data_IF_250110526966
#
_entry.id   IF_250110526966
#
_cell.length_a   1.000
_cell.length_b   1.000
_cell.length_c   1.000
_cell.angle_alpha   90.00
_cell.angle_beta   90.00
_cell.angle_gamma   90.00
#
_symmetry.space_group_name_H-M   'P 1'
#
loop_
_entity.id
_entity.type
_entity.pdbx_description
1 polymer ?
#
# COMPACT_ATOMS: atom_id res chain seq x y z
N UNK A 1 -19.51 -19.03 23.82
CA UNK A 1 -20.19 -18.53 22.82
C UNK A 1 -20.62 -17.49 23.19
N UNK A 2 -20.89 -15.79 22.67
CA UNK A 2 -21.23 -14.69 23.07
C UNK A 2 -21.91 -13.92 22.14
N UNK A 3 -23.15 -14.67 22.18
CA UNK A 3 -23.95 -13.96 20.69
C UNK A 3 -24.70 -12.65 21.20
N UNK A 4 -23.95 -11.66 21.79
CA UNK A 4 -23.89 -10.11 22.01
C UNK A 4 -22.20 -9.79 21.35
N UNK A 5 -22.18 -9.29 20.80
CA UNK A 5 -21.33 -8.58 19.91
C UNK A 5 -20.20 -7.40 21.10
N UNK A 6 -18.39 -8.40 21.07
CA UNK A 6 -18.12 -7.70 22.39
C UNK A 6 -17.65 -6.33 21.97
N UNK A 7 -18.61 -5.60 23.51
CA UNK A 7 -18.14 -4.46 23.48
C UNK A 7 -17.04 -3.57 23.97
N UNK A 8 -16.01 -4.66 24.39
CA UNK A 8 -15.09 -4.56 24.88
C UNK A 8 -13.52 -3.64 24.40
N UNK A 9 -13.88 -2.80 24.72
CA UNK A 9 -12.91 -1.01 23.56
C UNK A 9 -11.87 -1.61 23.29
N UNK A 10 -11.11 -2.21 24.31
CA UNK A 10 -9.78 -2.56 24.55
C UNK A 10 -9.18 -3.80 23.45
N UNK A 11 -10.45 -4.61 23.38
CA UNK A 11 -9.58 -5.57 23.08
C UNK A 11 -9.76 -6.20 21.35
N UNK A 12 -8.75 -6.54 20.95
CA UNK A 12 -8.57 -6.68 18.91
C UNK A 12 -9.96 -6.94 18.72
N UNK A 13 -11.19 -7.49 18.86
CA UNK A 13 -12.61 -7.63 18.44
C UNK A 13 -12.85 -6.97 18.53
N UNK A 14 -13.34 -6.13 19.99
CA UNK A 14 -14.27 -4.70 19.86
C UNK A 14 -13.84 -3.54 19.19
N UNK A 15 -12.26 -3.35 18.91
CA UNK A 15 -11.70 -1.88 18.07
C UNK A 15 -12.51 -2.38 16.65
N UNK A 16 -12.45 -3.75 16.29
CA UNK A 16 -12.56 -3.57 14.58
C UNK A 16 -13.99 -3.72 14.29
N UNK A 17 -14.82 -4.09 15.47
CA UNK A 17 -15.85 -3.83 15.53
C UNK A 17 -16.66 -2.38 15.74
N UNK A 18 -15.87 -1.34 16.13
CA UNK A 18 -16.14 -0.45 16.92
C UNK A 18 -15.66 0.59 15.42
N UNK A 19 -14.66 0.02 14.54
CA UNK A 19 -14.54 0.66 13.73
C UNK A 19 -16.12 0.36 12.68
N UNK A 20 -16.46 -1.01 12.55
CA UNK A 20 -17.54 -0.61 11.39
C UNK A 20 -18.34 -0.23 11.47
N UNK A 21 -18.72 -0.14 13.01
CA UNK A 21 -19.77 0.66 13.76
C UNK A 21 -19.84 2.14 13.07
N UNK A 22 -18.62 2.68 13.32
CA UNK A 22 -18.08 4.28 12.88
C UNK A 22 -18.57 4.26 11.06
N UNK A 23 -17.72 3.21 10.46
CA UNK A 23 -18.22 3.31 9.29
C UNK A 23 -19.46 3.36 8.79
N UNK A 24 -20.43 2.40 9.69
CA UNK A 24 -21.92 2.30 9.04
C UNK A 24 -22.46 4.18 9.44
N UNK A 25 -22.33 4.23 10.97
CA UNK A 25 -22.52 5.49 10.72
C UNK A 25 -22.51 6.76 9.98
N UNK A 26 -20.96 6.77 9.61
CA UNK A 26 -20.82 7.56 8.68
C UNK A 26 -21.45 7.32 7.36
N UNK A 27 -21.62 6.59 7.11
CA UNK A 27 -21.93 6.26 5.73
C UNK A 27 -23.59 6.38 6.38
N UNK A 28 -24.28 6.18 6.63
CA UNK A 28 -25.53 6.49 6.93
C UNK A 28 -26.13 7.89 6.94
N UNK A 29 -25.30 8.75 7.81
CA UNK A 29 -24.84 9.99 8.02
C UNK A 29 -24.71 11.14 6.53
N UNK A 30 -24.13 10.74 5.42
CA UNK A 30 -23.56 10.66 4.66
C UNK A 30 -25.11 11.11 3.75
N UNK A 31 -25.38 9.73 3.30
CA UNK A 31 -26.55 9.45 2.79
C UNK A 31 -28.06 10.49 2.45
N UNK A 32 -28.30 10.75 4.67
CA UNK A 32 -29.07 11.51 5.31
C UNK A 32 -28.89 12.90 4.54
N UNK A 33 -27.88 13.44 4.71
CA UNK A 33 -27.29 14.46 4.41
C UNK A 33 -27.15 14.63 3.04
N UNK A 34 -27.01 13.67 1.99
CA UNK A 34 -27.10 14.01 0.27
C UNK A 34 -28.94 13.77 0.46
N UNK A 35 -29.63 13.32 0.84
CA UNK A 35 -30.76 13.66 0.99
C UNK A 35 -31.69 14.91 1.48
N UNK A 36 -30.71 15.64 1.87
CA UNK A 36 -31.14 17.11 2.63
C UNK A 36 -31.87 16.44 3.96
N UNK A 37 -31.65 15.70 4.09
CA UNK A 37 -32.07 15.45 5.79
C UNK A 37 -31.02 15.77 6.81
N UNK A 38 -31.76 15.98 8.11
CA UNK A 38 -30.92 16.50 9.22
C UNK A 38 -30.03 18.09 9.51
N UNK A 39 -30.40 18.74 8.72
CA UNK A 39 -30.37 20.00 8.29
C UNK A 39 -30.54 21.32 9.60
N UNK A 40 -29.54 21.78 9.80
CA UNK A 40 -30.08 23.05 11.68
C UNK A 40 -30.82 23.62 10.33
N UNK A 41 -32.33 24.61 11.12
CA UNK A 41 -33.17 25.28 10.23
C UNK A 41 -32.58 26.82 9.89
N UNK A 42 -31.39 27.10 10.89
CA UNK A 42 -30.80 28.24 10.65
C UNK A 42 -29.79 28.61 9.05
N UNK A 43 -28.95 27.13 9.28
CA UNK A 43 -28.19 27.35 7.87
C UNK A 43 -29.21 27.11 6.89
N UNK A 44 -30.45 26.58 6.72
CA UNK A 44 -31.21 25.72 5.36
C UNK A 44 -31.33 27.15 4.54
N UNK A 45 -31.52 28.59 5.12
CA UNK A 45 -31.49 29.76 4.61
C UNK A 45 -30.30 30.23 3.63
N UNK A 46 -29.20 29.66 3.50
CA UNK A 46 -28.50 30.15 2.42
C UNK A 46 -27.65 28.58 2.14
N UNK A 47 -27.21 28.36 0.27
CA UNK A 47 -27.02 27.48 -0.13
C UNK A 47 -25.62 27.23 0.34
N UNK A 48 -24.67 28.22 0.48
CA UNK A 48 -23.19 28.42 0.60
C UNK A 48 -23.51 27.42 2.53
N UNK A 49 -23.84 28.39 2.78
CA UNK A 49 -23.73 27.96 4.66
C UNK A 49 -24.20 26.49 4.98
N UNK A 50 -25.39 26.07 4.25
CA UNK A 50 -25.73 24.47 3.98
C UNK A 50 -24.80 23.85 3.59
N UNK A 51 -23.56 23.75 2.46
CA UNK A 51 -22.75 22.99 2.44
C UNK A 51 -21.55 22.74 3.00
N UNK A 52 -21.42 24.42 3.50
CA UNK A 52 -20.07 24.62 4.15
C UNK A 52 -20.17 23.71 5.55
N UNK A 53 -21.57 23.93 6.21
CA UNK A 53 -21.87 23.12 7.13
C UNK A 53 -22.18 21.52 7.48
N UNK A 54 -22.60 21.12 6.41
CA UNK A 54 -22.56 19.79 5.74
C UNK A 54 -21.03 19.52 5.59
N UNK A 55 -20.40 19.89 4.87
CA UNK A 55 -19.10 19.84 4.91
C UNK A 55 -18.27 19.48 6.63
N UNK A 56 -18.48 20.37 7.34
CA UNK A 56 -17.74 20.44 8.67
C UNK A 56 -18.04 19.42 9.56
N UNK A 57 -19.30 18.75 9.46
CA UNK A 57 -20.01 17.78 10.15
C UNK A 57 -19.57 16.50 9.24
N UNK A 58 -19.37 16.26 7.98
CA UNK A 58 -18.99 14.95 7.42
C UNK A 58 -17.32 14.86 8.12
N UNK A 59 -16.76 15.89 7.97
CA UNK A 59 -15.02 16.10 7.45
C UNK A 59 -14.82 15.67 9.43
N UNK A 60 -15.76 16.13 10.27
CA UNK A 60 -15.55 15.56 11.98
C UNK A 60 -15.99 14.39 12.11
N UNK A 61 -17.23 13.34 11.25
CA UNK A 61 -17.43 12.32 11.17
C UNK A 61 -16.47 11.40 10.54
N UNK A 62 -15.61 12.26 9.45
CA UNK A 62 -14.45 10.72 8.89
C UNK A 62 -13.44 11.21 10.12
N UNK A 63 -13.24 12.29 10.81
CA UNK A 63 -11.87 11.84 12.04
C UNK A 63 -12.18 10.70 13.13
N UNK A 64 -13.37 11.06 13.12
CA UNK A 64 -14.06 9.59 14.13
C UNK A 64 -13.51 8.69 13.21
N UNK A 65 -14.14 8.12 12.28
CA UNK A 65 -13.93 6.82 11.81
C UNK A 65 -12.62 6.41 11.36
N UNK A 66 -11.58 7.84 10.83
CA UNK A 66 -10.24 7.55 10.60
C UNK A 66 -9.12 7.10 12.12
N UNK A 67 -9.67 7.83 13.29
CA UNK A 67 -9.16 7.27 14.60
C UNK A 67 -9.55 6.07 15.23
N UNK A 68 -10.72 5.85 14.52
CA UNK A 68 -11.20 4.27 14.73
C UNK A 68 -10.08 3.40 13.99
N UNK A 69 -9.97 3.72 12.62
CA UNK A 69 -9.17 2.65 11.90
C UNK A 69 -7.79 2.42 12.19
N UNK A 70 -7.26 3.77 12.83
CA UNK A 70 -6.06 3.67 13.54
C UNK A 70 -5.67 2.94 14.31
N UNK A 71 -6.51 2.81 15.37
CA UNK A 71 -6.94 2.00 17.08
C UNK A 71 -7.02 0.43 16.72
N UNK A 72 -7.46 0.27 14.84
CA UNK A 72 -7.78 -1.45 14.76
C UNK A 72 -6.24 -1.78 14.21
N UNK A 73 -5.87 -1.02 13.40
CA UNK A 73 -4.72 -1.44 12.74
C UNK A 73 -3.02 -1.73 13.58
N UNK A 74 -3.33 -0.72 14.74
CA UNK A 74 -2.41 -1.29 15.81
C UNK A 74 -2.67 -2.72 16.33
N UNK A 75 -3.55 -3.34 16.84
CA UNK A 75 -4.42 -4.41 17.02
C UNK A 75 -4.12 -5.43 15.97
N UNK A 76 -4.40 -4.96 14.96
CA UNK A 76 -4.12 -5.93 14.00
C UNK A 76 -2.59 -6.22 13.61
N UNK A 77 -1.29 -5.35 13.58
CA UNK A 77 -0.09 -5.26 13.47
C UNK A 77 0.47 -6.52 14.47
N UNK A 78 -0.13 -6.09 16.05
CA UNK A 78 0.08 -6.93 17.11
C UNK A 78 -0.14 -8.93 17.16
N UNK A 79 -1.49 -8.98 15.93
CA UNK A 79 -2.17 -10.15 16.00
C UNK A 79 -1.35 -10.79 14.40
N UNK A 80 -0.66 -9.79 13.53
CA UNK A 80 -0.02 -10.44 12.50
C UNK A 80 1.26 -10.74 12.96
N UNK A 81 2.00 -10.03 13.76
CA UNK A 81 3.36 -10.80 14.05
C UNK A 81 3.45 -11.97 14.77
N UNK A 82 2.22 -12.15 15.94
CA UNK A 82 2.04 -13.35 16.36
C UNK A 82 1.37 -14.34 15.11
N UNK A 83 0.61 -14.30 14.25
CA UNK A 83 0.25 -15.25 13.77
C UNK A 83 1.35 -15.65 12.18
N UNK A 84 2.10 -14.64 12.09
CA UNK A 84 3.16 -14.98 11.10
C UNK A 84 4.40 -15.75 11.81
N UNK A 85 4.61 -15.85 12.93
CA UNK A 85 5.43 -16.65 13.41
C UNK A 85 4.67 -18.05 14.17
N UNK A 86 3.80 -18.05 14.51
CA UNK A 86 2.96 -19.41 14.78
C UNK A 86 2.91 -20.29 13.22
N UNK A 87 2.72 -19.59 11.97
CA UNK A 87 3.29 -20.34 10.92
C UNK A 87 4.03 -20.37 10.30
N UNK A 88 5.39 -19.86 10.69
CA UNK A 88 6.57 -20.31 10.26
C UNK A 88 7.37 -21.01 11.59
N UNK A 89 7.19 -21.14 12.74
CA UNK A 89 7.26 -22.42 13.16
C UNK A 89 6.08 -23.65 13.10
N UNK A 90 5.30 -23.28 12.58
CA UNK A 90 4.09 -24.68 12.20
C UNK A 90 4.33 -25.21 10.96
N UNK A 91 5.31 -24.46 10.14
CA UNK A 91 5.98 -25.18 8.98
C UNK A 91 7.24 -25.71 9.04
N UNK A 92 8.05 -25.53 10.08
CA UNK A 92 8.81 -25.99 10.67
C UNK A 92 8.68 -27.45 11.32
N UNK A 93 7.77 -27.51 12.22
CA UNK A 93 6.85 -28.74 12.38
C UNK A 93 5.92 -29.26 11.46
N UNK A 94 5.75 -28.82 10.04
CA UNK A 94 4.74 -29.52 9.23
C UNK A 94 6.04 -30.42 8.90
N UNK A 95 7.32 -29.95 8.59
CA UNK A 95 8.70 -30.37 7.98
C UNK A 95 9.00 -31.31 8.41
N UNK A 96 9.19 -30.98 10.20
CA UNK A 96 9.38 -32.31 10.75
C UNK A 96 8.76 -33.91 10.68
N UNK A 97 7.29 -33.26 10.87
CA UNK A 97 6.31 -34.56 10.32
C UNK A 97 6.56 -34.96 9.30
N UNK A 98 6.30 -34.36 8.15
CA UNK A 98 6.62 -34.58 6.57
C UNK A 98 7.85 -35.39 6.41
N UNK A 99 9.04 -35.48 7.20
CA UNK A 99 10.35 -35.71 6.84
C UNK A 99 10.20 -36.89 8.31
N UNK A 100 9.84 -37.29 8.98
CA UNK A 100 9.30 -38.35 9.90
C UNK A 100 8.13 -39.47 9.35
N UNK A 101 7.68 -38.98 8.56
CA UNK A 101 6.04 -39.97 7.28
C UNK A 101 7.18 -40.46 6.71
N UNK A 102 7.81 -40.12 6.05
CA UNK A 102 9.13 -40.36 4.54
C UNK A 102 9.99 -40.91 4.99
N UNK A 103 10.31 -41.03 6.19
CA UNK A 103 11.27 -41.63 6.79
C UNK A 103 11.29 -43.17 7.46
N UNK A 104 9.80 -43.32 7.38
CA UNK A 104 9.20 -44.98 8.11
C UNK A 104 9.84 -46.03 6.92
N UNK A 105 10.14 -45.70 5.84
CA UNK A 105 10.25 -46.82 4.68
C UNK A 105 12.13 -46.65 4.58
N UNK A 106 12.58 -45.21 4.54
CA UNK A 106 13.73 -44.71 3.74
C UNK A 106 14.97 -44.59 5.28
N UNK A 107 14.66 -44.93 6.08
CA UNK A 107 15.55 -44.19 7.39
C UNK A 107 15.96 -43.15 7.91
N UNK A 108 16.19 -42.74 8.62
CA UNK A 108 16.71 -40.87 8.43
C UNK A 108 18.25 -40.64 8.21
N UNK A 109 17.77 -39.64 7.61
CA UNK A 109 19.11 -39.59 6.84
C UNK A 109 20.61 -38.02 7.41
N UNK A 110 21.36 -38.28 7.69
CA UNK A 110 22.00 -37.43 7.08
C UNK A 110 21.34 -35.38 7.41
N UNK A 111 20.68 -35.75 5.64
CA UNK A 111 20.29 -34.62 4.82
C UNK A 111 18.82 -34.47 5.63
N UNK A 112 17.69 -34.92 5.98
CA UNK A 112 16.95 -35.05 6.96
C UNK A 112 17.17 -33.79 8.03
N UNK A 113 18.19 -34.29 8.91
CA UNK A 113 19.26 -33.53 9.95
C UNK A 113 18.92 -31.82 9.96
N UNK A 114 20.01 -32.16 8.42
CA UNK A 114 20.34 -30.76 8.21
C UNK A 114 19.50 -29.80 7.69
N UNK A 115 18.07 -30.56 6.77
CA UNK A 115 16.80 -29.31 6.62
C UNK A 115 16.16 -28.52 7.51
N UNK A 116 15.79 -30.23 8.87
CA UNK A 116 15.03 -29.48 9.52
C UNK A 116 16.31 -28.65 10.80
N UNK A 117 17.28 -28.69 10.93
CA UNK A 117 18.49 -27.52 11.25
C UNK A 117 18.42 -26.31 11.00
N UNK A 118 18.43 -26.30 9.73
CA UNK A 118 18.15 -25.47 9.09
C UNK A 118 17.35 -24.27 9.08
N UNK A 119 16.18 -25.32 9.01
CA UNK A 119 15.00 -24.28 8.50
C UNK A 119 14.57 -23.78 10.42
N UNK A 120 15.01 -24.82 11.41
CA UNK A 120 14.93 -24.29 12.79
C UNK A 120 15.77 -22.89 13.20
N UNK A 121 17.56 -22.66 12.35
CA UNK A 121 18.21 -22.03 12.41
C UNK A 121 17.36 -20.91 11.71
N UNK A 122 17.24 -20.61 10.69
CA UNK A 122 16.65 -19.99 10.00
C UNK A 122 15.47 -18.55 10.71
N UNK A 123 14.28 -19.76 11.28
CA UNK A 123 13.09 -19.52 11.95
C UNK A 123 13.70 -18.85 13.00
N UNK A 124 14.76 -19.41 13.79
CA UNK A 124 15.43 -18.58 15.00
C UNK A 124 15.75 -17.08 14.79
N UNK A 125 16.11 -16.73 13.77
CA UNK A 125 16.86 -15.88 13.64
C UNK A 125 15.68 -14.83 12.40
N UNK A 126 14.46 -15.53 12.03
CA UNK A 126 13.52 -14.45 11.93
C UNK A 126 12.58 -14.26 12.77
N UNK A 127 12.77 -15.22 13.59
CA UNK A 127 11.89 -14.66 15.02
C UNK A 127 13.03 -13.45 15.94
N UNK A 128 14.04 -13.88 15.90
CA UNK A 128 14.96 -12.35 16.81
C UNK A 128 14.24 -11.11 15.21
N UNK A 129 14.81 -11.37 14.77
CA UNK A 129 13.84 -10.38 13.45
C UNK A 129 12.70 -9.51 13.69
N UNK A 130 12.00 -10.74 13.87
CA UNK A 130 10.43 -10.40 13.95
C UNK A 130 9.90 -9.72 15.75
N UNK A 131 10.58 -9.98 16.69
CA UNK A 131 10.92 -9.38 18.03
C UNK A 131 11.27 -7.98 17.68
N UNK A 132 12.45 -7.83 17.53
CA UNK A 132 13.06 -6.59 16.75
C UNK A 132 11.68 -5.45 16.51
N UNK A 133 11.77 -5.91 15.32
CA UNK A 133 10.07 -4.85 14.53
C UNK A 133 9.11 -5.57 14.98
N UNK A 134 8.85 -5.67 16.17
CA UNK A 134 7.49 -6.28 16.42
C UNK A 134 6.50 -5.22 16.40
N UNK A 135 6.89 -3.64 16.76
CA UNK A 135 6.15 -2.26 16.58
C UNK A 135 5.70 -2.27 15.16
N UNK A 136 5.69 -2.69 14.53
CA UNK A 136 6.01 -2.07 12.84
C UNK A 136 5.66 -3.61 11.89
N UNK A 137 4.87 -4.54 12.70
CA UNK A 137 4.07 -5.80 12.30
C UNK A 137 4.78 -6.73 12.23
N UNK A 138 6.11 -7.08 12.73
CA UNK A 138 7.14 -8.11 13.05
C UNK A 138 7.87 -8.52 11.74
N UNK A 139 7.38 -9.61 11.40
CA UNK A 139 8.90 -10.15 9.60
C UNK A 139 8.25 -9.05 8.72
N UNK A 140 6.78 -9.13 8.79
CA UNK A 140 6.61 -7.95 7.44
C UNK A 140 7.12 -6.57 7.50
N UNK A 141 7.56 -6.25 8.71
CA UNK A 141 8.11 -4.22 8.42
C UNK A 141 9.13 -4.82 7.84
N UNK A 142 9.73 -5.05 7.33
CA UNK A 142 11.40 -4.78 6.31
C UNK A 142 10.34 -5.07 4.85
N UNK A 143 9.07 -5.55 4.52
CA UNK A 143 8.11 -6.09 3.31
C UNK A 143 7.48 -4.54 3.13
N UNK A 144 6.92 -3.81 3.82
CA UNK A 144 6.27 -2.62 4.59
C UNK A 144 6.80 -1.18 4.02
N UNK A 145 6.49 -0.75 2.41
CA UNK A 145 6.65 0.47 2.82
C UNK A 145 6.62 1.69 3.38
N UNK A 146 7.14 2.68 2.86
CA UNK A 146 6.44 4.17 3.98
C UNK A 146 5.60 4.79 3.81
N UNK A 147 4.88 3.91 2.62
CA UNK A 147 3.33 4.15 2.57
C UNK A 147 2.14 3.30 2.99
N UNK A 148 2.88 2.57 4.27
CA UNK A 148 2.51 1.59 5.11
C UNK A 148 1.33 0.73 4.12
N UNK A 149 2.07 0.37 2.68
CA UNK A 149 1.48 -0.71 2.16
C UNK A 149 2.61 -1.87 1.74
N UNK A 150 2.11 -3.46 1.41
CA UNK A 150 3.08 -4.42 0.69
C UNK A 150 4.01 -3.46 -0.30
N UNK A 151 5.52 -4.20 -0.46
CA UNK A 151 6.32 -3.53 -1.80
C UNK A 151 6.21 -5.03 -1.94
N UNK A 152 5.92 -4.84 -3.46
CA UNK A 152 6.06 -5.43 -4.15
C UNK A 152 7.71 -6.48 -4.96
N UNK A 153 8.48 -5.01 -4.98
CA UNK A 153 10.11 -5.33 -5.24
C UNK A 153 10.87 -6.43 -3.82
N UNK A 154 10.00 -5.64 -2.67
CA UNK A 154 10.69 -6.14 -1.28
C UNK A 154 10.50 -7.74 -0.94
N UNK A 155 8.85 -7.46 -1.49
CA UNK A 155 8.58 -8.87 -0.97
C UNK A 155 9.35 -10.23 -2.39
N UNK A 156 9.21 -9.66 -3.07
CA UNK A 156 9.77 -11.00 -4.51
C UNK A 156 11.11 -10.71 -4.20
N UNK A 157 12.43 -10.14 -3.84
CA UNK A 157 13.71 -10.03 -3.40
C UNK A 157 13.77 -10.76 -1.62
N UNK A 158 12.78 -10.25 -0.94
CA UNK A 158 12.94 -11.15 0.06
C UNK A 158 12.27 -12.62 0.09
N UNK A 159 11.90 -12.65 -0.86
CA UNK A 159 12.11 -14.08 -1.44
C UNK A 159 13.24 -14.89 -1.79
N UNK A 160 13.26 -14.27 -2.95
CA UNK A 160 14.88 -14.89 -3.24
C UNK A 160 16.04 -14.81 -2.25
N UNK A 161 15.97 -13.68 -1.31
CA UNK A 161 17.30 -13.52 -0.28
C UNK A 161 17.18 -14.43 0.86
N UNK A 162 15.77 -14.76 0.98
CA UNK A 162 15.46 -15.77 2.04
C UNK A 162 16.01 -17.26 1.49
N UNK A 163 15.49 -17.83 0.26
CA UNK A 163 16.03 -19.10 -0.52
C UNK A 163 17.53 -19.32 -0.18
N UNK A 164 18.31 -17.85 -0.73
CA UNK A 164 19.51 -18.08 -0.98
C UNK A 164 20.15 -17.99 0.35
N UNK A 165 19.86 -17.95 1.50
CA UNK A 165 20.28 -17.93 3.11
C UNK A 165 20.04 -19.31 3.27
N UNK A 166 18.96 -20.31 3.18
CA UNK A 166 18.79 -21.14 3.49
C UNK A 166 19.35 -21.91 2.72
N UNK A 167 19.84 -22.04 1.37
CA UNK A 167 20.40 -22.95 0.81
C UNK A 167 21.85 -23.16 1.44
N UNK A 168 22.75 -21.51 1.40
CA UNK A 168 23.89 -21.49 2.07
C UNK A 168 23.97 -21.92 3.62
N UNK A 169 22.92 -21.62 4.01
CA UNK A 169 22.83 -22.34 5.18
C UNK A 169 22.70 -24.04 5.50
N UNK A 170 22.30 -24.84 4.31
CA UNK A 170 21.74 -26.04 4.75
C UNK A 170 23.24 -26.47 4.49
N UNK A 171 24.00 -26.01 3.41
CA UNK A 171 25.08 -26.79 2.91
C UNK A 171 26.08 -26.79 4.00
N UNK A 172 25.97 -25.45 4.93
CA UNK A 172 26.99 -25.17 5.92
C UNK A 172 26.73 -26.07 7.03
N UNK A 173 25.34 -26.36 7.84
CA UNK A 173 24.79 -27.28 8.84
C UNK A 173 25.38 -28.70 7.44
N UNK A 174 25.41 -29.42 6.76
CA UNK A 174 25.52 -30.46 6.08
C UNK A 174 27.47 -30.50 6.18
N UNK A 175 28.16 -29.71 6.11
CA UNK A 175 29.24 -29.70 6.54
C UNK A 175 29.78 -29.81 7.27
N UNK A 176 29.21 -29.55 8.46
CA UNK A 176 29.34 -29.34 10.14
C UNK A 176 28.85 -30.55 10.70
N UNK A 177 28.27 -30.94 9.81
CA UNK A 177 28.11 -33.16 10.23
C UNK A 177 28.20 -33.85 10.11
N UNK A 178 29.64 -33.69 8.93
CA UNK A 178 30.09 -34.58 7.61
C UNK A 178 31.41 -34.75 8.28
N UNK A 179 32.27 -34.25 9.06
CA UNK A 179 33.41 -34.18 10.06
C UNK A 179 34.35 -34.49 9.05
N UNK A 180 34.71 -34.55 7.73
CA UNK A 180 35.63 -34.69 7.06
C UNK A 180 36.31 -33.30 6.15
N UNK A 181 37.36 -32.79 6.61
CA UNK A 181 38.31 -32.12 5.88
C UNK A 181 38.46 -31.92 4.38
N UNK A 182 37.89 -33.31 4.10
CA UNK A 182 38.54 -33.19 2.49
C UNK A 182 37.64 -33.03 1.52
N UNK A 183 38.09 -31.97 1.10
CA UNK A 183 37.05 -31.40 -0.20
C UNK A 183 36.55 -29.74 0.16
N UNK A 184 37.09 -29.06 -0.12
CA UNK A 184 36.77 -27.35 -0.28
C UNK A 184 35.29 -27.22 -1.41
N UNK A 185 34.12 -26.79 -0.28
CA UNK A 185 32.38 -27.19 -1.13
C UNK A 185 32.42 -26.52 -2.50
N UNK A 186 32.60 -27.99 -3.07
CA UNK A 186 32.59 -28.04 -4.58
C UNK A 186 30.88 -27.21 -5.17
N UNK A 187 29.74 -27.01 -3.98
CA UNK A 187 28.88 -26.71 -4.36
C UNK A 187 28.36 -25.35 -4.26
N UNK A 188 29.45 -24.97 -3.61
CA UNK A 188 29.49 -23.07 -3.23
C UNK A 188 30.17 -22.82 -4.04
N UNK A 189 30.90 -23.74 -5.78
CA UNK A 189 31.43 -22.48 -6.33
C UNK A 189 30.58 -21.71 -7.42
N UNK A 190 31.26 -20.26 -7.53
CA UNK A 190 30.31 -19.40 -8.77
C UNK A 190 29.89 -19.90 -9.96
N UNK A 191 30.46 -20.99 -10.68
CA UNK A 191 30.04 -21.36 -12.01
C UNK A 191 28.81 -21.95 -11.82
N UNK A 192 28.26 -22.77 -10.40
CA UNK A 192 26.86 -23.28 -9.77
C UNK A 192 26.06 -22.78 -9.85
N UNK A 193 26.48 -20.83 -8.87
CA UNK A 193 25.54 -20.32 -8.47
C UNK A 193 25.54 -19.69 -9.06
N UNK A 194 25.73 -19.46 -10.35
CA UNK A 194 25.58 -17.32 -11.14
C UNK A 194 24.52 -17.19 -11.51
N UNK A 195 23.23 -18.22 -12.04
CA UNK A 195 22.56 -18.30 -12.01
C UNK A 195 21.78 -17.22 -10.70
N UNK A 196 21.68 -17.90 -9.92
CA UNK A 196 20.90 -17.73 -8.52
C UNK A 196 21.63 -16.13 -8.01
N UNK A 197 22.82 -15.85 -7.92
CA UNK A 197 23.31 -14.75 -7.49
C UNK A 197 23.15 -13.74 -8.70
N UNK A 198 22.75 -14.14 -9.56
CA UNK A 198 22.39 -12.91 -10.86
C UNK A 198 20.75 -12.61 -10.69
N UNK A 199 20.14 -13.58 -10.36
CA UNK A 199 18.18 -13.44 -9.66
C UNK A 199 18.50 -12.54 -8.63
N UNK A 200 19.42 -12.51 -7.95
CA UNK A 200 19.21 -12.03 -6.56
C UNK A 200 19.95 -10.67 -6.05
N UNK A 201 20.65 -10.80 -7.33
CA UNK A 201 21.58 -9.51 -7.19
C UNK A 201 20.39 -8.70 -8.39
N UNK A 202 20.12 -8.86 -9.01
CA UNK A 202 18.95 -8.45 -9.79
C UNK A 202 17.56 -7.60 -9.04
N UNK A 203 16.95 -8.84 -8.55
CA UNK A 203 15.88 -8.20 -7.48
C UNK A 203 16.25 -7.47 -6.72
N UNK A 204 17.33 -7.75 -5.91
CA UNK A 204 17.68 -6.38 -4.96
C UNK A 204 18.23 -5.41 -5.62
N UNK A 205 18.36 -5.06 -6.63
CA UNK A 205 19.34 -3.87 -7.26
C UNK A 205 17.84 -3.30 -7.57
N UNK A 206 16.69 -4.46 -7.90
CA UNK A 206 15.33 -3.54 -8.26
C UNK A 206 14.81 -2.97 -7.70
N UNK A 207 15.06 -4.04 -6.26
CA UNK A 207 14.14 -3.43 -4.74
C UNK A 207 14.82 -1.35 -4.13
N UNK A 208 15.93 -1.80 -4.66
CA UNK A 208 16.49 -0.33 -4.97
C UNK A 208 16.55 1.15 -5.33
N UNK A 209 16.44 0.63 -6.71
CA UNK A 209 16.49 1.48 -8.01
C UNK A 209 14.75 1.59 -7.55
N UNK A 210 14.03 0.80 -7.17
CA UNK A 210 12.61 1.19 -7.48
C UNK A 210 11.85 2.17 -6.16
N UNK A 211 13.20 1.92 -5.32
CA UNK A 211 12.25 2.81 -4.25
C UNK A 211 12.96 4.34 -4.15
N UNK A 212 13.70 4.94 -4.99
CA UNK A 212 14.80 5.36 -4.92
C UNK A 212 13.77 6.20 -6.31
N UNK A 213 13.43 6.12 -7.41
CA UNK A 213 12.58 6.17 -8.33
C UNK A 213 11.38 6.66 -7.61
N UNK A 214 10.66 5.91 -6.65
CA UNK A 214 9.54 6.56 -6.13
C UNK A 214 9.63 7.34 -5.17
N UNK A 215 10.13 7.47 -4.63
CA UNK A 215 11.16 8.87 -3.77
C UNK A 215 11.23 9.96 -4.04
N UNK A 216 12.12 10.00 -5.67
CA UNK A 216 12.29 11.10 -6.50
C UNK A 216 10.92 11.15 -7.03
N UNK A 217 10.32 10.57 -7.38
CA UNK A 217 8.99 11.31 -8.41
C UNK A 217 8.18 11.99 -7.56
N UNK A 218 7.73 11.55 -5.57
CA UNK A 218 7.15 11.48 -4.91
C UNK A 218 7.84 13.19 -4.81
N UNK A 219 9.18 13.32 -4.35
CA UNK A 219 9.82 14.52 -3.76
C UNK A 219 9.57 15.57 -5.19
N UNK A 220 9.31 15.56 -6.42
CA UNK A 220 9.13 16.23 -7.43
C UNK A 220 7.63 16.24 -8.14
N UNK A 221 6.80 16.06 -7.24
CA UNK A 221 5.53 16.11 -7.47
C UNK A 221 5.12 15.17 -8.77
N UNK A 222 5.61 14.41 -9.17
CA UNK A 222 5.38 13.58 -10.41
C UNK A 222 4.67 12.67 -9.95
N UNK A 223 4.55 11.82 -9.03
CA UNK A 223 3.65 11.06 -8.30
C UNK A 223 3.21 11.46 -7.18
N UNK A 224 1.88 10.79 -6.78
CA UNK A 224 1.22 11.29 -5.38
C UNK A 224 0.91 9.58 -5.08
N UNK A 225 1.32 9.62 -3.46
CA UNK A 225 1.25 8.61 -2.63
C UNK A 225 0.46 8.77 -0.91
N UNK A 226 -0.62 8.30 -0.79
CA UNK A 226 -1.21 8.19 0.09
C UNK A 226 -0.90 7.40 1.29
N UNK A 227 -0.29 7.58 2.50
CA UNK A 227 -0.44 6.53 3.29
C UNK A 227 -1.67 5.55 3.49
N UNK A 228 -1.54 3.96 3.37
CA UNK A 228 -2.51 3.46 3.34
C UNK A 228 -2.99 3.24 5.26
N UNK A 229 -3.96 2.65 5.57
CA UNK A 229 -4.48 2.35 7.03
C UNK A 229 -3.50 0.86 7.23
N UNK A 230 -3.71 -0.28 6.61
CA UNK A 230 -2.98 -1.11 6.67
C UNK A 230 -2.16 -2.03 5.51
N UNK A 231 -1.17 -2.72 5.30
CA UNK A 231 -1.14 -3.33 4.46
C UNK A 231 -1.86 -4.89 4.20
N UNK A 232 -2.13 -4.78 2.87
CA UNK A 232 -3.07 -5.91 2.70
C UNK A 232 -2.19 -6.97 1.47
N UNK A 233 -2.41 -8.42 1.76
CA UNK A 233 -2.28 -9.42 0.88
C UNK A 233 -2.14 -8.38 -0.72
N UNK A 234 -3.33 -7.97 -1.35
CA UNK A 234 -3.93 -7.74 -2.51
C UNK A 234 -2.27 -5.97 -2.82
N UNK A 235 -1.91 -5.80 -2.48
CA UNK A 235 -0.98 -4.79 -2.57
C UNK A 235 0.19 -5.24 -3.38
N UNK A 236 0.69 -6.88 -3.36
CA UNK A 236 1.31 -7.50 -4.22
C UNK A 236 1.13 -7.06 -5.73
N UNK A 237 -0.10 -7.25 -5.92
CA UNK A 237 -1.00 -7.57 -7.19
C UNK A 237 -1.61 -6.51 -7.81
N UNK A 238 -1.72 -5.55 -7.11
CA UNK A 238 -2.86 -4.42 -7.40
C UNK A 238 -2.10 -2.86 -6.67
N UNK A 239 -2.73 -1.86 -7.76
CA UNK A 239 -1.97 -0.57 -7.77
C UNK A 239 -2.60 -0.04 -6.49
N UNK A 240 -2.52 1.50 -6.07
CA UNK A 240 -2.82 2.20 -4.85
C UNK A 240 -4.47 2.62 -4.86
N UNK A 241 -4.93 2.44 -6.07
CA UNK A 241 -6.18 2.33 -5.91
C UNK A 241 -6.69 0.92 -5.55
N UNK A 242 -6.21 -0.01 -6.02
CA UNK A 242 -6.74 -1.48 -5.47
C UNK A 242 -7.09 -2.19 -6.61
N UNK A 243 -6.42 -1.44 -7.97
CA UNK A 243 -7.23 -2.44 -9.11
C UNK A 243 -6.13 -3.15 -9.43
N UNK A 244 -6.53 -4.41 -10.56
CA UNK A 244 -5.37 -4.73 -10.70
C UNK A 244 -3.95 -4.53 -11.26
N UNK A 245 -2.25 -4.80 -11.30
CA UNK A 245 -1.49 -4.14 -11.30
C UNK A 245 -0.89 -5.13 -12.20
N UNK A 246 -0.82 -4.72 -14.06
CA UNK A 246 -0.06 -6.37 -14.78
C UNK A 246 1.68 -6.41 -14.38
N UNK A 247 2.01 -4.66 -14.13
CA UNK A 247 3.19 -4.96 -13.97
C UNK A 247 3.39 -5.54 -12.76
N UNK A 248 2.90 -5.36 -11.51
CA UNK A 248 3.09 -5.72 -10.03
C UNK A 248 3.00 -7.73 -10.33
N UNK A 249 1.32 -8.10 -10.89
CA UNK A 249 1.15 -8.96 -10.61
C UNK A 249 2.15 -10.29 -11.07
N UNK A 250 2.38 -9.88 -13.01
CA UNK A 250 3.59 -10.92 -13.29
C UNK A 250 4.90 -10.86 -13.01
N UNK A 251 5.26 -9.62 -12.21
CA UNK A 251 6.67 -10.01 -11.31
C UNK A 251 6.74 -10.65 -10.05
N UNK A 252 5.42 -10.57 -8.84
CA UNK A 252 5.25 -11.82 -8.34
C UNK A 252 5.02 -13.08 -9.03
N UNK A 253 4.29 -13.26 -10.39
CA UNK A 253 3.85 -14.73 -10.20
C UNK A 253 5.27 -14.82 -11.06
N UNK A 254 5.88 -14.30 -11.96
CA UNK A 254 7.38 -15.10 -12.20
C UNK A 254 8.15 -15.62 -11.87
N UNK A 255 8.56 -14.32 -10.31
CA UNK A 255 9.21 -14.03 -9.66
C UNK A 255 9.16 -15.64 -8.36
N UNK A 256 7.54 -15.76 -8.27
CA UNK A 256 7.19 -17.17 -7.66
C UNK A 256 7.61 -18.40 -7.72
N UNK A 257 6.64 -18.60 -9.52
CA UNK A 257 7.09 -19.34 -10.15
C UNK A 257 8.68 -20.11 -10.65
N UNK A 258 9.18 -18.85 -10.71
CA UNK A 258 10.87 -19.40 -10.59
C UNK A 258 12.09 -19.68 -9.60
N UNK A 259 10.64 -19.32 -8.63
CA UNK A 259 11.72 -19.59 -6.84
C UNK A 259 10.74 -21.03 -6.51
N UNK A 260 9.93 -21.34 -7.08
CA UNK A 260 9.47 -22.89 -6.69
C UNK A 260 10.54 -23.65 -7.42
N UNK A 261 10.40 -23.39 -8.82
CA UNK A 261 11.42 -24.36 -10.11
C UNK A 261 12.57 -24.49 -9.10
N UNK A 262 13.34 -23.19 -8.67
CA UNK A 262 14.56 -23.09 -8.25
C UNK A 262 14.54 -23.54 -6.52
N UNK A 263 13.55 -24.40 -5.77
CA UNK A 263 13.71 -24.76 -4.66
C UNK A 263 13.23 -26.51 -5.41
N UNK A 264 12.72 -26.76 -5.93
CA UNK A 264 12.93 -28.09 -6.70
C UNK A 264 13.68 -28.37 -6.95
N UNK A 265 14.70 -27.46 -8.22
CA UNK A 265 16.03 -27.99 -8.42
C UNK A 265 17.31 -28.27 -7.25
N UNK A 266 17.10 -27.33 -6.35
CA UNK A 266 18.07 -27.44 -5.27
C UNK A 266 17.33 -29.05 -4.00
N UNK A 267 15.82 -29.23 -3.92
CA UNK A 267 15.70 -30.70 -3.67
C UNK A 267 15.70 -31.74 -4.09
N UNK A 268 15.95 -31.88 -5.65
CA UNK A 268 16.80 -32.92 -6.49
C UNK A 268 18.34 -32.82 -6.17
N UNK A 269 18.75 -31.73 -5.74
CA UNK A 269 20.77 -31.88 -6.10
C UNK A 269 21.01 -30.86 -4.60
N UNK A 270 20.87 -31.68 -3.59
CA UNK A 270 20.86 -30.72 -2.30
C UNK A 270 22.10 -30.66 -2.07
N UNK A 271 23.29 -31.07 -2.86
CA UNK A 271 24.91 -31.28 -2.61
C UNK A 271 25.54 -30.01 -3.09
N UNK A 272 24.82 -28.99 -3.92
CA UNK A 272 25.14 -27.97 -4.46
C UNK A 272 24.19 -26.74 -4.39
N UNK A 273 24.65 -25.78 -4.69
CA UNK A 273 23.77 -24.38 -5.15
C UNK A 273 22.94 -24.52 -6.02
N UNK A 274 21.50 -24.53 -6.28
CA UNK A 274 20.43 -24.60 -7.60
C UNK A 274 21.64 -24.00 -8.63
N UNK A 275 21.40 -24.83 -9.52
CA UNK A 275 21.86 -24.51 -11.20
C UNK A 275 20.53 -23.63 -11.82
N UNK A 276 19.94 -22.46 -11.87
CA UNK A 276 19.15 -21.89 -12.56
C UNK A 276 19.47 -22.18 -13.67
N UNK A 277 18.68 -22.57 -14.72
CA UNK A 277 18.87 -22.53 -16.06
C UNK A 277 18.72 -20.89 -16.99
N UNK A 278 19.53 -20.49 -17.64
CA UNK A 278 19.88 -19.26 -18.10
C UNK A 278 18.23 -18.73 -18.71
N UNK A 279 17.69 -19.51 -19.26
CA UNK A 279 15.79 -19.35 -20.03
C UNK A 279 15.34 -18.92 -18.35
N UNK A 280 15.27 -18.83 -17.56
CA UNK A 280 14.66 -19.29 -16.38
C UNK A 280 15.01 -17.71 -15.56
N UNK A 281 16.32 -17.43 -16.04
CA UNK A 281 17.14 -15.98 -14.73
C UNK A 281 16.87 -15.10 -16.08
N UNK A 282 16.61 -15.29 -17.42
CA UNK A 282 16.64 -14.20 -18.35
C UNK A 282 14.95 -14.09 -18.19
N UNK A 283 14.21 -14.79 -18.02
CA UNK A 283 12.30 -14.38 -17.53
C UNK A 283 12.41 -13.75 -16.62
N UNK A 284 12.96 -14.07 -15.57
CA UNK A 284 13.21 -13.25 -14.17
C UNK A 284 13.32 -11.93 -14.44
N UNK A 285 14.69 -12.11 -15.28
CA UNK A 285 15.48 -10.64 -15.66
C UNK A 285 14.35 -9.37 -16.09
N UNK A 286 13.67 -10.37 -17.83
CA UNK A 286 12.93 -9.20 -18.20
C UNK A 286 11.36 -9.24 -17.62
N UNK A 287 11.41 -9.78 -16.88
CA UNK A 287 10.21 -9.47 -15.99
C UNK A 287 10.33 -8.43 -14.36
N UNK A 288 11.31 -8.32 -14.11
CA UNK A 288 11.89 -7.55 -13.20
C UNK A 288 12.34 -6.10 -14.30
N UNK A 289 12.69 -5.83 -15.37
CA UNK A 289 12.44 -4.86 -16.26
C UNK A 289 10.82 -3.95 -16.47
N UNK A 290 10.40 -5.09 -16.80
CA UNK A 290 9.02 -4.91 -17.07
C UNK A 290 8.42 -4.23 -15.95
N UNK A 291 8.58 -4.98 -14.78
CA UNK A 291 8.19 -4.35 -13.83
C UNK A 291 8.84 -2.14 -13.04
N UNK A 292 9.65 -2.53 -13.57
CA UNK A 292 10.46 -1.39 -13.48
C UNK A 292 10.31 -0.43 -14.67
N UNK A 293 10.20 -0.73 -15.49
CA UNK A 293 9.56 0.01 -16.60
C UNK A 293 8.22 0.75 -16.71
N UNK A 294 7.05 -0.10 -15.63
CA UNK A 294 6.27 0.39 -14.86
C UNK A 294 6.30 1.21 -14.05
N UNK A 295 6.91 1.30 -13.16
CA UNK A 295 7.03 2.16 -11.99
C UNK A 295 7.24 3.39 -12.53
N UNK A 296 8.20 3.13 -13.66
CA UNK A 296 8.79 4.43 -14.34
C UNK A 296 7.36 4.88 -14.98
N UNK A 297 6.46 4.61 -15.74
CA UNK A 297 5.37 5.05 -16.58
C UNK A 297 4.18 5.40 -15.40
N UNK A 298 4.09 4.72 -13.80
CA UNK A 298 3.20 5.27 -13.16
C UNK A 298 3.17 6.81 -13.51
N UNK A 299 2.03 7.58 -13.50
CA UNK A 299 1.65 8.99 -13.24
C UNK A 299 0.65 9.05 -12.18
N UNK A 300 0.27 10.60 -12.03
CA UNK A 300 -0.36 10.95 -10.78
C UNK A 300 -0.03 12.57 -10.61
N UNK A 301 0.60 13.17 -11.46
CA UNK A 301 0.62 15.05 -11.01
C UNK A 301 -0.64 15.36 -11.67
N UNK A 302 -1.04 16.16 -10.10
CA UNK A 302 -2.33 16.58 -10.57
C UNK A 302 -2.55 17.91 -11.47
N UNK A 303 -3.68 18.05 -11.98
CA UNK A 303 -3.29 18.88 -13.52
C UNK A 303 -5.06 19.49 -13.24
N UNK A 304 -5.10 20.76 -13.38
CA UNK A 304 -6.09 21.89 -13.55
C UNK A 304 -6.23 22.19 -15.10
N UNK A 305 -7.12 22.14 -16.30
CA UNK A 305 -7.40 21.97 -17.40
C UNK A 305 -8.38 23.31 -17.48
N UNK A 306 -9.49 23.51 -16.77
CA UNK A 306 -10.07 24.65 -16.39
C UNK A 306 -10.98 25.08 -15.45
N UNK A 307 -11.16 26.17 -15.38
CA UNK A 307 -11.82 26.72 -13.66
C UNK A 307 -13.10 27.78 -14.86
N UNK A 308 -14.16 27.47 -14.46
CA UNK A 308 -15.20 28.17 -15.02
C UNK A 308 -16.56 28.75 -13.57
N UNK A 309 -17.39 29.09 -13.72
CA UNK A 309 -18.37 29.56 -12.69
C UNK A 309 -19.17 28.04 -12.53
N UNK A 310 -19.46 27.73 -11.52
CA UNK A 310 -20.20 26.40 -11.08
C UNK A 310 -21.84 27.47 -11.05
N UNK A 311 -22.97 26.46 -12.61
CA UNK A 311 -24.19 27.18 -12.62
C UNK A 311 -25.14 26.40 -11.82
N UNK A 312 -25.90 27.11 -11.47
CA UNK A 312 -27.11 26.40 -10.66
C UNK A 312 -28.07 26.29 -12.19
N UNK A 313 -29.05 25.56 -11.98
CA UNK A 313 -29.88 25.48 -13.04
C UNK A 313 -31.26 26.48 -13.31
N UNK A 314 -31.28 27.50 -14.08
CA UNK A 314 -31.41 28.75 -14.27
C UNK A 314 -31.05 29.66 -14.56
N UNK A 315 -29.49 29.68 -13.85
CA UNK A 315 -28.49 31.27 -13.73
C UNK A 315 -28.05 31.23 -15.02
N UNK A 316 -28.24 32.74 -15.36
CA UNK A 316 -27.70 33.79 -16.10
C UNK A 316 -26.18 33.59 -16.42
N UNK A 317 -25.63 33.31 -17.46
CA UNK A 317 -23.88 32.95 -18.24
C UNK A 317 -23.46 34.61 -17.42
N UNK A 318 -21.88 34.48 -16.80
CA UNK A 318 -21.21 35.84 -16.08
C UNK A 318 -20.36 35.27 -15.78
N UNK A 319 -19.37 36.50 -15.80
CA UNK A 319 -18.16 36.01 -15.09
C UNK A 319 -17.99 35.80 -13.36
N UNK A 320 -16.98 35.17 -13.03
CA UNK A 320 -16.95 34.70 -11.54
C UNK A 320 -16.78 36.00 -10.81
N UNK A 321 -17.63 35.86 -9.88
CA UNK A 321 -17.61 37.14 -8.72
C UNK A 321 -17.48 36.41 -7.52
N UNK A 322 -17.15 37.58 -6.18
CA UNK A 322 -16.86 37.28 -5.03
C UNK A 322 -18.33 36.06 -4.75
N UNK A 323 -17.72 35.16 -3.98
CA UNK A 323 -18.97 34.60 -3.44
C UNK A 323 -19.70 33.38 -3.81
N UNK A 324 -19.94 33.32 -5.64
CA UNK A 324 -19.95 31.81 -6.61
C UNK A 324 -19.08 31.00 -5.78
N UNK A 325 -19.97 30.31 -6.77
CA UNK A 325 -19.38 28.53 -6.51
C UNK A 325 -18.06 28.72 -8.21
N UNK A 326 -17.32 28.00 -7.88
CA UNK A 326 -16.35 27.90 -9.15
C UNK A 326 -15.87 26.38 -9.67
N UNK A 327 -16.40 25.77 -10.59
CA UNK A 327 -16.03 24.52 -11.10
C UNK A 327 -14.49 24.40 -11.61
N UNK A 328 -13.79 23.35 -10.62
CA UNK A 328 -12.58 23.36 -11.05
C UNK A 328 -12.09 22.04 -11.63
N UNK A 329 -11.93 22.04 -13.32
CA UNK A 329 -11.96 20.56 -13.67
C UNK A 329 -10.72 19.97 -14.23
N UNK A 330 -10.48 19.12 -14.26
CA UNK A 330 -8.72 18.66 -14.49
C UNK A 330 -8.90 16.78 -14.26
N UNK A 331 -7.44 16.82 -13.84
CA UNK A 331 -7.19 15.18 -13.76
C UNK A 331 -6.52 15.21 -12.48
N UNK A 332 -6.44 13.88 -11.76
CA UNK A 332 -5.47 13.45 -11.08
C UNK A 332 -5.78 14.30 -9.37
N UNK A 333 -6.85 14.69 -9.28
CA UNK A 333 -7.14 15.76 -7.73
C UNK A 333 -6.93 14.82 -6.99
N UNK A 334 -7.42 13.59 -6.61
CA UNK A 334 -7.10 12.65 -5.94
C UNK A 334 -6.93 11.59 -5.94
N UNK A 335 -5.82 11.74 -5.26
CA UNK A 335 -4.38 10.50 -4.94
C UNK A 335 -5.56 9.12 -4.95
N UNK A 336 -4.40 8.57 -5.64
CA UNK A 336 -4.73 7.18 -5.70
C UNK A 336 -4.41 6.57 -4.04
N UNK A 337 -5.86 6.14 -3.77
CA UNK A 337 -6.22 5.43 -2.03
C UNK A 337 -6.15 6.42 -1.10
N UNK A 338 -6.54 8.11 -1.73
CA UNK A 338 -7.12 8.73 -0.76
C UNK A 338 -8.51 8.94 -0.97
N UNK A 339 -9.46 7.91 -1.64
CA UNK A 339 -10.91 8.34 -1.75
C UNK A 339 -11.61 8.29 -0.69
N UNK A 340 -11.27 8.11 0.67
CA UNK A 340 -11.38 8.09 1.71
C UNK A 340 -12.05 9.12 2.34
N UNK A 341 -13.37 9.46 2.68
CA UNK A 341 -13.06 10.65 3.58
C UNK A 341 -12.89 12.05 4.29
N UNK A 342 -11.49 10.93 4.91
CA UNK A 342 -11.31 11.83 5.77
C UNK A 342 -9.61 12.80 4.84
N UNK A 343 -9.55 11.94 4.35
CA UNK A 343 -8.59 12.14 3.29
C UNK A 343 -8.95 13.50 2.05
N UNK A 344 -10.16 13.03 1.99
CA UNK A 344 -10.82 13.98 0.64
C UNK A 344 -11.03 15.45 1.18
N UNK A 345 -10.95 15.48 2.62
CA UNK A 345 -11.06 16.94 3.33
C UNK A 345 -9.77 17.58 3.76
N UNK A 346 -8.75 16.80 3.35
CA UNK A 346 -7.39 17.77 3.63
C UNK A 346 -7.08 18.72 2.07
N UNK A 347 -8.50 18.13 1.07
CA UNK A 347 -7.67 18.63 -0.01
C UNK A 347 -7.73 20.36 0.00
N UNK A 348 -7.12 20.93 -1.01
CA UNK A 348 -7.68 22.83 -0.17
C UNK A 348 -7.16 23.13 -1.99
N UNK A 349 -8.07 24.80 -2.17
CA UNK A 349 -7.85 25.13 -3.41
C UNK A 349 -7.00 26.62 -3.15
N UNK A 350 -6.14 26.78 -3.75
CA UNK A 350 -5.44 27.67 -3.61
C UNK A 350 -5.40 29.15 -4.56
N UNK A 351 -6.94 29.95 -4.19
CA UNK A 351 -7.09 31.46 -4.95
C UNK A 351 -6.50 32.37 -4.57
N UNK A 352 -5.50 32.77 -5.44
CA UNK A 352 -4.90 33.90 -5.60
C UNK A 352 -3.72 33.62 -4.21
N UNK A 353 -4.02 34.71 -2.78
CA UNK A 353 -2.91 34.22 -1.16
C UNK A 353 -4.04 33.24 -0.26
N UNK A 354 -5.44 32.97 -0.85
CA UNK A 354 -6.21 32.12 0.45
C UNK A 354 -6.13 30.99 0.08
N UNK A 355 -6.10 30.95 1.25
CA UNK A 355 -6.03 28.62 1.04
C UNK A 355 -7.89 28.55 1.30
N UNK A 356 -8.39 27.65 0.59
CA UNK A 356 -10.17 27.45 0.73
C UNK A 356 -10.13 25.69 0.91
N UNK A 357 -10.28 25.02 2.11
CA UNK A 357 -10.79 23.99 2.19
C UNK A 357 -11.93 23.39 1.46
N UNK A 358 -12.08 22.14 0.39
CA UNK A 358 -12.33 21.66 -0.60
C UNK A 358 -13.99 21.16 0.03
N UNK A 359 -15.17 21.96 -0.01
CA UNK A 359 -16.51 21.33 0.75
C UNK A 359 -16.92 20.05 0.26
N UNK A 360 -16.79 19.06 1.04
CA UNK A 360 -17.48 17.60 1.14
C UNK A 360 -18.85 17.84 0.28
N UNK A 361 -19.15 17.44 -0.98
CA UNK A 361 -20.48 17.69 -1.36
C UNK A 361 -21.24 16.25 -1.62
N UNK A 362 -21.73 15.87 -1.07
CA UNK A 362 -22.30 14.36 -0.36
C UNK A 362 -23.45 13.95 -1.73
N UNK A 363 -23.01 12.49 -2.22
CA UNK A 363 -24.17 12.25 -3.06
C UNK A 363 -24.66 10.29 -2.61
N UNK A 364 -25.83 9.91 -2.64
CA UNK A 364 -25.78 8.58 -2.66
C UNK A 364 -24.41 7.51 -2.95
N UNK A 365 -23.93 7.42 -2.42
CA UNK A 365 -22.45 5.97 -2.65
C UNK A 365 -20.99 7.03 -2.19
N UNK A 366 -20.91 8.27 -2.52
CA UNK A 366 -19.83 9.34 -2.92
C UNK A 366 -20.18 10.48 -2.42
N UNK A 367 -19.15 11.33 -3.67
CA UNK A 367 -18.67 12.59 -3.20
C UNK A 367 -19.35 12.81 -4.92
N UNK A 368 -19.59 14.11 -5.36
CA UNK A 368 -19.57 14.77 -6.42
C UNK A 368 -18.46 15.65 -6.09
N UNK A 369 -18.09 16.36 -5.36
CA UNK A 369 -16.73 16.85 -4.95
C UNK A 369 -16.30 16.50 -3.33
N UNK A 370 -15.21 16.61 -3.25
CA UNK A 370 -13.92 16.80 -4.47
C UNK A 370 -14.22 15.18 -5.11
N UNK A 371 -13.64 15.36 -6.44
CA UNK A 371 -13.67 13.79 -7.24
C UNK A 371 -11.83 13.98 -8.40
N UNK A 372 -11.84 13.27 -8.59
CA UNK A 372 -10.24 13.13 -9.86
C UNK A 372 -10.91 13.72 -10.42
N UNK A 373 -12.04 14.38 -10.88
CA UNK A 373 -11.74 15.43 -12.48
C UNK A 373 -12.18 16.63 -12.13
N UNK A 374 -13.01 16.29 -11.09
CA UNK A 374 -13.89 18.06 -10.25
C UNK A 374 -13.83 18.30 -9.24
N UNK A 375 -13.68 19.59 -9.02
CA UNK A 375 -13.87 19.53 -7.28
C UNK A 375 -14.86 21.40 -7.79
N UNK A 376 -15.67 21.56 -6.81
CA UNK A 376 -16.54 22.66 -6.72
C UNK A 376 -15.95 23.09 -5.42
N UNK A 377 -15.92 24.52 -5.57
CA UNK A 377 -15.45 25.64 -4.14
C UNK A 377 -15.91 26.80 -4.14
N UNK A 378 -16.36 27.64 -3.49
CA UNK A 378 -16.69 28.67 -3.23
C UNK A 378 -15.50 30.10 -3.28
N UNK A 379 -15.64 31.14 -4.18
CA UNK A 379 -14.57 32.27 -4.07
C UNK A 379 -14.78 32.69 -2.63
N UNK A 380 -13.99 32.72 -2.09
CA UNK A 380 -13.98 33.32 -0.51
C UNK A 380 -13.73 34.80 -0.81
N UNK A 381 -14.92 35.78 0.66
CA UNK A 381 -14.49 37.09 0.43
C UNK A 381 -12.78 38.12 0.39
N UNK A 382 -12.03 37.24 1.02
CA UNK A 382 -10.56 37.84 1.16
C UNK A 382 -9.98 37.64 -0.19
N UNK A 383 -10.70 37.31 -1.31
CA UNK A 383 -9.86 37.25 -2.59
C UNK A 383 -9.61 38.81 -3.27
N UNK A 384 -8.98 39.32 -3.70
CA UNK A 384 -8.76 40.41 -4.16
C UNK A 384 -9.73 40.50 -5.52
N UNK A 385 -10.53 41.55 -6.22
CA UNK A 385 -11.00 41.24 -7.23
C UNK A 385 -9.69 41.68 -8.49
N UNK A 386 -10.04 40.82 -9.53
CA UNK A 386 -9.21 40.66 -10.94
C UNK A 386 -8.51 39.44 -11.09
N UNK A 387 -7.26 39.37 -11.95
CA UNK A 387 -6.88 38.21 -12.64
C UNK A 387 -5.79 37.29 -11.33
N UNK A 388 -6.55 36.71 -10.81
CA UNK A 388 -5.84 35.55 -9.60
C UNK A 388 -5.99 34.19 -10.48
N UNK A 389 -4.54 33.79 -10.11
CA UNK A 389 -3.87 32.26 -9.95
C UNK A 389 -4.86 31.54 -8.92
N UNK A 390 -5.27 30.40 -9.32
CA UNK A 390 -6.22 28.75 -9.09
C UNK A 390 -4.83 27.90 -9.18
N UNK A 391 -5.09 27.49 -7.88
CA UNK A 391 -4.28 26.00 -8.00
C UNK A 391 -5.09 25.30 -7.02
N UNK A 392 -5.25 24.02 -6.92
CA UNK A 392 -5.47 22.54 -6.52
C UNK A 392 -4.05 21.72 -5.47
N UNK A 393 -4.16 21.67 -4.53
CA UNK A 393 -3.49 21.02 -3.43
C UNK A 393 -3.78 19.68 -3.01
N UNK A 394 -3.86 18.49 -3.29
CA UNK A 394 -4.30 16.72 -2.73
C UNK A 394 -4.09 16.90 -1.96
N UNK A 395 -4.73 15.95 -1.00
CA UNK A 395 -4.46 15.16 0.19
C UNK A 395 -3.14 14.53 0.14
N UNK A 396 -2.34 14.46 -0.99
CA UNK A 396 -0.72 13.93 -0.95
C UNK A 396 -0.02 15.25 -0.70
N UNK A 397 -0.38 16.37 -0.32
CA UNK A 397 0.34 17.60 -0.29
C UNK A 397 1.01 17.92 -2.42
N UNK A 398 0.65 17.37 -3.19
CA UNK A 398 0.80 17.71 -4.40
C UNK A 398 -0.21 18.90 -4.74
N UNK A 399 0.72 20.04 -5.28
CA UNK A 399 0.10 20.95 -6.38
C UNK A 399 0.17 20.78 -7.57
N UNK A 400 -0.91 21.30 -8.08
CA UNK A 400 -1.36 20.86 -9.46
C UNK A 400 -0.57 22.53 -10.26
N UNK A 401 -0.59 22.27 -11.65
CA UNK A 401 -0.36 23.54 -12.30
C UNK A 401 -1.33 24.83 -11.82
N UNK A 402 -1.02 26.00 -12.08
CA UNK A 402 -1.81 27.62 -11.96
C UNK A 402 -2.53 27.64 -13.60
N UNK A 403 -3.35 27.98 -13.02
CA UNK A 403 -4.60 28.76 -14.09
C UNK A 403 -5.21 30.28 -13.73
N UNK A 404 -5.13 30.98 -14.63
CA UNK A 404 -5.71 32.19 -14.47
C UNK A 404 -7.16 32.18 -14.65
N UNK A 405 -7.40 33.16 -13.90
CA UNK A 405 -9.19 33.55 -13.84
C UNK A 405 -9.31 34.83 -13.15
N UNK A 406 -10.06 35.76 -14.10
CA UNK A 406 -10.90 36.64 -13.96
C UNK A 406 -11.89 36.88 -12.81
N UNK A 407 -11.56 37.04 -11.44
CA UNK A 407 -12.55 37.80 -10.55
C UNK A 407 -13.05 39.21 -10.67
N UNK A 408 -14.36 38.70 -10.50
CA UNK A 408 -14.70 40.53 -10.57
C UNK A 408 -15.83 40.08 -9.22
N UNK A 409 -16.05 41.88 -8.79
CA UNK A 409 -16.81 42.14 -7.19
C UNK A 409 -18.12 41.42 -7.46
#
# INVERSE_FOLDING_TARGET
MHGGGCTCGDCPHGRREGHRRAVARFLARRDELAGGRGLPAQVASSAGGTRQWISDELTESARDVAEHSRAAGESWLTRVWRRTLMVLWGGVVLLLLAQAVTAIDSGWTVARTAGLATAACLAGLLTAAARLHRAHGGLLAPLVGEDNRLSTSRAVAAGWVLFAVYTVLFLAVRLAASGTAASAPTGLRLAQGAGLLTVVAAVGLIAVVVRRVVTVRIITQRLQKVAADRPRPGDLVCDDAGRGSFTDAQYVLVGTAALVCATVLFARRPDRLPELPWGLTALVLVSAGVYLAGKYAEGGRPVVLSVVRAREPGGLDGPVRIGDDIEIRGAGFVPPGAGSPDRLALMTVRIGAVHVHVPLIPFPGGFTSPSDTGITVPVPAEVEPGRVEVQVVTAAGAESNRVSVDIVD
#
